data_IF_082597266637
#
_entry.id   IF_082597266637
#
_cell.length_a   1.000
_cell.length_b   1.000
_cell.length_c   1.000
_cell.angle_alpha   90.00
_cell.angle_beta   90.00
_cell.angle_gamma   90.00
#
_symmetry.space_group_name_H-M   'P 1'
#
loop_
_entity.id
_entity.type
_entity.pdbx_description
1 polymer ?
#
# COMPACT_ATOMS: atom_id res chain seq x y z
N UNK A 1 -31.60 -34.98 -5.46
CA UNK A 1 -30.70 -34.17 -6.52
C UNK A 1 -30.70 -32.39 -6.36
N UNK A 2 -31.76 -32.06 -5.76
CA UNK A 2 -32.07 -30.82 -5.72
C UNK A 2 -31.35 -29.44 -4.71
N UNK A 3 -31.15 -30.40 -3.77
CA UNK A 3 -30.43 -29.84 -2.23
C UNK A 3 -29.20 -29.54 -2.75
N UNK A 4 -27.81 -30.34 -3.71
CA UNK A 4 -26.70 -30.15 -4.02
C UNK A 4 -26.26 -28.61 -4.47
N UNK A 5 -27.50 -28.44 -5.24
CA UNK A 5 -26.79 -27.21 -6.42
C UNK A 5 -27.09 -26.22 -5.72
N UNK A 6 -27.84 -25.97 -4.33
CA UNK A 6 -27.87 -24.92 -3.41
C UNK A 6 -26.91 -24.55 -2.41
N UNK A 7 -26.04 -25.84 -2.01
CA UNK A 7 -24.57 -25.69 -1.84
C UNK A 7 -23.78 -25.26 -2.39
N UNK A 8 -23.47 -25.55 -3.58
CA UNK A 8 -22.20 -25.22 -3.90
C UNK A 8 -22.49 -23.57 -4.36
N UNK A 9 -23.33 -23.15 -4.11
CA UNK A 9 -23.61 -21.38 -4.15
C UNK A 9 -22.47 -20.50 -2.93
N UNK A 10 -23.07 -21.09 -2.26
CA UNK A 10 -21.74 -20.29 -0.81
C UNK A 10 -20.56 -20.04 -0.69
N UNK A 11 -20.13 -21.74 -1.71
CA UNK A 11 -18.29 -21.37 -1.41
C UNK A 11 -17.70 -20.01 -2.19
N UNK A 12 -18.16 -19.19 -2.99
CA UNK A 12 -17.64 -18.31 -3.77
C UNK A 12 -17.19 -16.77 -2.78
N UNK A 13 -17.44 -16.90 -1.44
CA UNK A 13 -17.24 -15.61 -0.99
C UNK A 13 -15.83 -15.93 0.05
N UNK A 14 -15.47 -16.54 -0.53
CA UNK A 14 -13.82 -16.69 0.36
C UNK A 14 -12.74 -15.51 -0.42
N UNK A 15 -13.22 -14.64 -0.34
CA UNK A 15 -12.34 -13.23 -1.04
C UNK A 15 -11.79 -12.40 -0.60
N UNK A 16 -10.78 -12.34 0.05
CA UNK A 16 -9.46 -11.53 0.55
C UNK A 16 -8.79 -12.50 1.88
N UNK A 17 -7.30 -12.04 1.82
CA UNK A 17 -6.41 -11.98 2.76
C UNK A 17 -7.09 -10.41 3.42
N UNK A 18 -7.59 -10.84 4.59
CA UNK A 18 -8.35 -9.67 5.42
C UNK A 18 -7.33 -9.26 6.32
N UNK A 19 -6.15 -8.20 5.76
CA UNK A 19 -5.57 -7.60 6.66
C UNK A 19 -6.55 -5.80 6.90
N UNK A 20 -6.41 -5.42 8.21
CA UNK A 20 -7.40 -4.52 8.38
C UNK A 20 -6.55 -3.20 8.28
N UNK A 21 -4.88 -3.73 8.09
CA UNK A 21 -3.89 -2.55 7.64
C UNK A 21 -3.08 -3.09 6.66
N UNK A 22 -3.14 -2.05 5.45
CA UNK A 22 -1.32 -2.44 4.50
C UNK A 22 -0.83 -1.07 4.64
N UNK A 23 0.79 -1.59 5.41
CA UNK A 23 1.42 -0.32 5.38
C UNK A 23 2.77 -0.84 5.11
N UNK A 24 3.21 0.37 3.86
CA UNK A 24 4.29 -0.04 2.70
C UNK A 24 5.73 1.43 3.71
N UNK A 25 7.14 0.16 3.53
CA UNK A 25 7.85 1.12 3.95
C UNK A 25 8.72 1.00 3.01
N UNK A 26 9.29 1.98 3.40
CA UNK A 26 10.79 2.14 1.75
C UNK A 26 11.82 1.58 2.69
N UNK A 27 12.64 1.22 1.79
CA UNK A 27 14.01 0.53 2.22
C UNK A 27 14.74 1.56 3.45
N UNK A 28 14.29 2.57 3.81
CA UNK A 28 14.80 3.16 5.36
C UNK A 28 13.87 2.68 6.17
N UNK A 29 13.03 2.03 5.96
CA UNK A 29 11.95 1.82 7.23
C UNK A 29 10.48 2.71 7.30
N UNK A 30 10.57 3.84 6.37
CA UNK A 30 9.82 4.76 6.59
C UNK A 30 8.44 4.76 6.21
N UNK A 31 7.30 4.92 6.63
CA UNK A 31 6.02 4.33 6.43
C UNK A 31 5.45 5.31 4.86
N UNK A 32 5.73 5.03 4.03
CA UNK A 32 5.07 5.84 2.69
C UNK A 32 3.75 5.38 2.22
N UNK A 33 2.92 4.40 2.53
CA UNK A 33 1.68 4.57 2.82
C UNK A 33 0.79 3.55 3.36
N UNK A 34 0.03 3.70 3.91
CA UNK A 34 -1.12 3.06 5.22
C UNK A 34 -2.52 2.96 4.63
N UNK A 35 -2.83 1.92 4.41
CA UNK A 35 -4.88 2.15 3.94
C UNK A 35 -5.45 0.54 4.24
N UNK A 36 -6.08 1.24 4.47
CA UNK A 36 -7.26 -0.35 4.36
C UNK A 36 -7.61 -1.50 2.99
N UNK A 37 -7.24 -0.90 2.02
CA UNK A 37 -7.14 -1.63 0.68
C UNK A 37 -5.90 -2.10 0.11
N UNK A 38 -5.99 -3.47 -0.41
CA UNK A 38 -4.53 -3.48 -0.87
C UNK A 38 -4.20 -2.72 -2.11
N UNK A 39 -2.67 -2.09 -1.69
CA UNK A 39 -2.36 -0.88 -2.41
C UNK A 39 -1.28 -1.47 -3.79
N UNK A 40 -1.34 -2.96 -4.11
CA UNK A 40 -0.59 -3.36 -5.08
C UNK A 40 -1.54 -4.65 -5.38
N UNK A 41 -1.54 -4.82 -6.50
CA UNK A 41 -1.73 -5.95 -7.53
C UNK A 41 -1.48 -7.65 -6.18
N UNK A 42 -2.62 -7.81 -5.86
CA UNK A 42 -2.41 -9.12 -4.31
C UNK A 42 -2.48 -10.63 -5.57
N UNK A 43 -3.04 -10.44 -6.94
CA UNK A 43 -2.64 -11.83 -7.95
C UNK A 43 -1.29 -12.19 -7.97
N UNK A 44 -0.23 -11.15 -8.09
CA UNK A 44 1.38 -11.30 -8.04
C UNK A 44 1.66 -11.42 -6.68
N UNK A 45 3.53 -11.59 -6.66
CA UNK A 45 3.93 -11.49 -5.59
C UNK A 45 4.56 -10.50 -5.26
N UNK A 46 4.69 -10.41 -4.13
CA UNK A 46 4.62 -8.98 -3.48
C UNK A 46 6.15 -8.49 -3.69
N UNK A 47 6.96 -9.24 -3.69
CA UNK A 47 8.42 -8.57 -3.61
C UNK A 47 8.62 -8.18 -5.39
N UNK A 48 7.45 -8.14 -6.30
CA UNK A 48 7.39 -7.91 -7.32
C UNK A 48 6.53 -6.27 -7.53
N UNK A 49 5.42 -6.75 -6.90
CA UNK A 49 4.47 -5.66 -6.83
C UNK A 49 5.35 -4.53 -6.03
N UNK A 50 5.67 -4.57 -4.63
CA UNK A 50 5.70 -3.75 -3.68
C UNK A 50 7.16 -2.81 -4.20
N UNK A 51 8.10 -3.16 -4.55
CA UNK A 51 9.35 -3.00 -4.98
C UNK A 51 8.91 -1.72 -6.71
N UNK A 52 7.83 -2.28 -7.58
CA UNK A 52 7.81 -1.53 -8.76
C UNK A 52 6.77 -0.38 -8.36
N UNK A 53 5.64 -0.23 -7.62
CA UNK A 53 4.85 0.41 -7.47
C UNK A 53 5.81 1.58 -6.37
N UNK A 54 6.59 1.33 -5.15
CA UNK A 54 7.14 1.58 -4.43
C UNK A 54 8.89 2.22 -4.07
N UNK A 55 9.56 1.77 -5.09
CA UNK A 55 11.02 1.93 -5.45
C UNK A 55 11.48 0.22 -4.50
N UNK A 56 12.85 0.39 -5.11
CA UNK A 56 13.52 -0.88 -4.69
C UNK A 56 14.00 -0.79 -3.10
N UNK A 57 13.87 -2.10 -2.42
CA UNK A 57 13.67 -2.75 -1.11
C UNK A 57 12.87 -1.84 -0.45
N UNK A 58 11.33 -1.45 -0.95
CA UNK A 58 10.43 -1.41 -0.63
C UNK A 58 9.23 -2.54 -0.07
N UNK A 59 8.84 -2.57 0.95
CA UNK A 59 8.44 -3.72 1.71
C UNK A 59 7.31 -3.37 1.83
N UNK A 60 6.17 -4.60 2.36
CA UNK A 60 4.46 -4.04 2.63
C UNK A 60 4.07 -5.12 4.01
N UNK A 61 3.28 -4.69 5.05
CA UNK A 61 3.01 -5.13 6.14
C UNK A 61 1.57 -4.97 6.45
N UNK A 62 1.39 -6.30 6.75
CA UNK A 62 -0.25 -6.62 7.23
C UNK A 62 -0.33 -6.29 8.55
N UNK A 63 -1.23 -5.57 9.06
CA UNK A 63 -1.84 -5.41 10.63
C UNK A 63 -3.52 -5.57 10.49
N UNK A 64 -3.52 -6.55 11.72
CA UNK A 64 -5.02 -6.96 11.70
C UNK A 64 -5.75 -5.74 12.63
N UNK A 65 -5.32 -4.85 13.14
CA UNK A 65 -6.01 -4.12 14.14
C UNK A 65 -5.34 -2.38 14.46
N UNK A 66 -6.17 -1.44 13.13
CA UNK A 66 -6.40 -0.42 13.50
C UNK A 66 -7.27 0.14 13.01
N UNK A 67 -8.14 1.12 14.09
CA UNK A 67 -9.88 1.54 13.50
C UNK A 67 -8.93 2.57 12.77
N UNK A 68 -8.04 3.42 12.43
CA UNK A 68 -8.12 3.92 12.07
C UNK A 68 -6.87 3.77 10.73
N UNK A 69 -6.83 2.72 9.69
CA UNK A 69 -5.78 2.47 8.82
C UNK A 69 -6.32 3.90 7.70
N UNK A 70 -5.04 4.74 7.25
CA UNK A 70 -5.38 6.11 6.64
C UNK A 70 -6.25 5.67 5.24
N UNK A 71 -6.54 6.69 4.93
CA UNK A 71 -7.50 6.54 3.68
C UNK A 71 -7.33 5.90 2.65
N UNK A 72 -8.44 4.68 1.97
CA UNK A 72 -8.56 3.82 1.05
C UNK A 72 -7.19 4.34 -0.16
N UNK A 73 -6.65 3.54 -0.54
CA UNK A 73 -5.52 3.64 -1.25
C UNK A 73 -6.63 3.84 -2.61
N UNK A 74 -5.96 5.03 -3.79
CA UNK A 74 -6.50 5.02 -4.94
C UNK A 74 -6.54 3.91 -5.72
N UNK A 75 -7.72 3.28 -6.39
CA UNK A 75 -7.26 2.35 -7.21
C UNK A 75 -6.78 1.73 -7.77
N UNK A 76 -5.68 0.67 -8.18
CA UNK A 76 -4.56 0.22 -8.43
C UNK A 76 -4.97 0.98 -10.00
N UNK A 77 -5.87 0.88 -10.81
CA UNK A 77 -6.68 0.77 -12.21
C UNK A 77 -6.14 2.47 -12.21
N UNK A 78 -6.15 3.35 -11.27
CA UNK A 78 -6.16 4.67 -11.75
C UNK A 78 -4.56 5.48 -11.95
N UNK A 79 -4.15 4.81 -11.32
CA UNK A 79 -2.54 5.31 -11.00
C UNK A 79 -1.91 4.58 -12.16
N UNK A 80 -1.84 3.84 -13.14
CA UNK A 80 -1.14 3.81 -14.71
C UNK A 80 -1.71 5.32 -15.69
N UNK A 81 -2.51 6.30 -15.46
CA UNK A 81 -3.00 7.22 -16.60
C UNK A 81 -2.78 8.42 -15.48
N UNK A 82 -2.31 9.12 -14.64
CA UNK A 82 -2.01 10.26 -13.54
C UNK A 82 -0.49 10.38 -13.88
N UNK A 83 -0.30 11.08 -14.79
CA UNK A 83 1.58 11.77 -15.00
C UNK A 83 1.23 12.18 -14.35
N UNK A 84 1.91 12.67 -12.85
CA UNK A 84 2.54 13.75 -11.90
C UNK A 84 2.84 14.61 -12.57
N UNK A 85 2.64 15.35 -12.67
CA UNK A 85 3.15 17.18 -13.22
C UNK A 85 3.25 17.20 -12.23
N UNK A 86 4.93 17.03 -12.34
CA UNK A 86 5.91 18.23 -11.49
C UNK A 86 5.58 19.31 -11.72
N UNK A 87 4.68 20.41 -10.70
CA UNK A 87 4.49 21.76 -11.02
C UNK A 87 6.07 22.04 -10.50
N UNK A 88 7.06 22.78 -11.56
CA UNK A 88 8.30 23.25 -11.17
C UNK A 88 8.12 24.29 -10.44
N UNK A 89 8.21 23.98 -9.29
CA UNK A 89 7.76 25.01 -8.37
C UNK A 89 8.74 25.24 -7.13
N UNK A 90 9.81 26.13 -7.54
CA UNK A 90 10.71 26.43 -6.84
C UNK A 90 11.85 25.83 -6.45
N UNK A 91 13.46 26.11 -6.17
CA UNK A 91 14.16 25.48 -4.90
C UNK A 91 14.41 25.73 -3.73
N UNK A 92 13.13 25.15 -2.86
CA UNK A 92 13.54 25.46 -1.29
C UNK A 92 14.30 25.07 -0.90
N UNK A 93 15.60 25.11 -1.28
CA UNK A 93 16.42 24.48 0.12
C UNK A 93 16.11 24.50 1.38
N UNK A 94 15.68 23.97 1.87
CA UNK A 94 15.32 23.35 3.11
C UNK A 94 16.94 23.15 3.78
N UNK A 95 16.92 24.32 4.08
CA UNK A 95 18.47 24.70 5.10
C UNK A 95 18.37 23.71 6.19
N UNK A 96 18.32 22.89 6.63
CA UNK A 96 18.51 21.98 8.01
C UNK A 96 19.88 22.45 8.41
N UNK A 97 18.98 22.82 9.90
CA UNK A 97 20.29 23.15 11.03
C UNK A 97 21.31 22.80 11.19
N UNK A 98 22.63 22.84 11.26
CA UNK A 98 23.53 22.02 11.42
C UNK A 98 22.80 21.21 12.87
N UNK A 99 23.11 19.67 13.16
CA UNK A 99 22.79 19.13 14.75
C UNK A 99 24.16 19.38 15.32
N UNK A 100 24.37 20.10 16.57
CA UNK A 100 24.67 20.40 17.60
C UNK A 100 25.66 19.27 18.15
N UNK A 101 26.97 18.65 17.91
CA UNK A 101 27.61 17.54 19.02
C UNK A 101 27.36 17.99 20.10
N UNK A 102 26.96 16.73 20.82
CA UNK A 102 27.36 16.79 22.25
C UNK A 102 28.73 16.32 22.99
N UNK A 103 28.91 17.36 23.16
CA UNK A 103 30.04 17.69 24.38
C UNK A 103 29.90 16.40 25.92
#
# INVERSE_FOLDING_TARGET
>A
MKHIVLLAATLLASAGAQASCYTVLDAKGQIVSQTSTPPVDMALQLHQTVPERFGPGADMVFGVADENCGPPAEPFEAAQLTPVVHKAGSPRAVRRKPKADRG
#
